data_IF_723953103074
#
_entry.id   IF_723953103074
#
_cell.length_a   1.000
_cell.length_b   1.000
_cell.length_c   1.000
_cell.angle_alpha   90.00
_cell.angle_beta   90.00
_cell.angle_gamma   90.00
#
_symmetry.space_group_name_H-M   'P 1'
#
loop_
_entity.id
_entity.type
_entity.pdbx_description
1 polymer ?
#
# COMPACT_ATOMS: atom_id res chain seq x y z
N UNK A 1 -8.14 -2.76 -8.46
CA UNK A 1 -8.74 -4.17 -8.02
C UNK A 1 -7.48 -5.25 -8.80
N UNK A 2 -7.17 -6.64 -7.86
CA UNK A 2 -6.48 -7.47 -8.73
C UNK A 2 -7.41 -8.68 -8.74
N UNK A 3 -7.39 -9.34 -9.51
CA UNK A 3 -7.95 -11.08 -9.49
C UNK A 3 -6.72 -12.02 -8.78
N UNK A 4 -6.95 -12.21 -7.53
CA UNK A 4 -6.10 -13.80 -7.14
C UNK A 4 -6.75 -15.02 -7.64
N UNK A 5 -5.79 -15.73 -7.36
CA UNK A 5 -5.21 -17.11 -8.12
C UNK A 5 -6.18 -18.32 -7.50
N UNK A 6 -7.27 -18.04 -6.34
CA UNK A 6 -7.61 -19.03 -5.95
C UNK A 6 -8.97 -17.98 -6.38
N UNK A 7 -9.37 -17.28 -7.22
CA UNK A 7 -10.58 -17.02 -7.78
C UNK A 7 -11.13 -15.85 -7.02
N UNK A 8 -10.66 -15.49 -6.11
CA UNK A 8 -11.17 -13.86 -5.24
C UNK A 8 -10.49 -12.77 -5.92
N UNK A 9 -10.36 -11.97 -5.17
CA UNK A 9 -10.29 -10.39 -5.69
C UNK A 9 -9.70 -9.51 -4.51
N UNK A 10 -8.32 -8.97 -4.86
CA UNK A 10 -7.95 -7.49 -4.19
C UNK A 10 -8.30 -6.57 -4.28
N UNK A 11 -9.13 -5.76 -3.20
CA UNK A 11 -9.50 -4.47 -3.47
C UNK A 11 -8.86 -3.21 -2.78
N UNK A 12 -8.41 -2.36 -3.49
CA UNK A 12 -7.38 -1.01 -2.14
C UNK A 12 -8.08 0.12 -2.49
N UNK A 13 -7.70 1.15 -1.51
CA UNK A 13 -8.18 2.42 -1.14
C UNK A 13 -7.57 3.12 -0.42
N UNK A 14 -7.89 4.12 0.22
CA UNK A 14 -7.88 5.22 1.35
C UNK A 14 -8.75 4.71 2.53
N UNK A 15 -8.36 4.91 3.74
CA UNK A 15 -9.67 4.72 4.77
C UNK A 15 -9.04 5.90 5.67
N UNK A 16 -10.62 6.30 6.53
CA UNK A 16 -9.74 7.34 7.54
C UNK A 16 -10.88 6.81 8.65
N UNK A 17 -11.53 5.95 8.85
CA UNK A 17 -12.29 5.39 9.86
C UNK A 17 -11.50 4.19 10.78
N UNK A 18 -12.29 4.19 12.24
CA UNK A 18 -11.60 3.17 12.69
C UNK A 18 -12.41 2.01 12.60
N UNK A 19 -12.18 1.10 13.70
CA UNK A 19 -12.99 -0.91 13.44
C UNK A 19 -13.92 -0.25 13.68
N UNK A 20 -15.21 -0.57 12.35
CA UNK A 20 -16.58 -0.41 12.57
C UNK A 20 -17.25 -1.16 11.48
N UNK A 21 -18.66 -1.46 11.65
CA UNK A 21 -19.38 -2.09 10.73
C UNK A 21 -18.55 -3.76 9.89
N UNK A 22 -18.10 -3.22 9.50
CA UNK A 22 -17.47 -4.73 8.29
C UNK A 22 -16.05 -4.31 8.50
N UNK A 23 -15.44 -3.38 8.73
CA UNK A 23 -14.34 -3.32 8.55
C UNK A 23 -13.27 -3.68 9.90
N UNK A 24 -12.39 -4.72 9.86
CA UNK A 24 -11.59 -5.48 11.04
C UNK A 24 -10.34 -4.77 11.44
N UNK A 25 -9.57 -4.02 10.05
CA UNK A 25 -8.28 -3.11 10.08
C UNK A 25 -8.75 -1.86 10.99
N UNK A 26 -7.33 -1.74 12.10
CA UNK A 26 -7.34 -0.72 12.39
C UNK A 26 -7.06 0.52 11.72
N UNK A 27 -6.92 1.86 12.69
CA UNK A 27 -6.40 2.97 11.73
C UNK A 27 -5.33 3.39 12.44
N UNK A 28 -3.92 3.53 11.72
CA UNK A 28 -3.29 4.48 12.39
C UNK A 28 -3.02 5.95 12.27
N UNK A 29 -3.43 6.71 11.24
CA UNK A 29 -3.23 8.15 10.93
C UNK A 29 -4.16 8.08 10.16
N UNK A 30 -4.35 9.97 9.77
CA UNK A 30 -5.34 10.07 9.41
C UNK A 30 -5.95 9.51 8.00
N UNK A 31 -5.54 8.73 7.17
CA UNK A 31 -5.81 8.62 6.02
C UNK A 31 -4.94 7.32 5.66
N UNK A 32 -5.42 5.86 5.85
CA UNK A 32 -4.45 4.81 5.60
C UNK A 32 -4.80 4.05 4.31
N UNK A 33 -3.57 3.39 3.56
CA UNK A 33 -3.99 2.22 2.96
C UNK A 33 -4.64 1.08 3.23
N UNK A 34 -6.07 0.73 2.78
CA UNK A 34 -6.92 0.01 3.11
C UNK A 34 -7.12 -0.91 1.97
N UNK A 35 -6.78 -2.37 2.34
CA UNK A 35 -7.08 -3.27 1.63
C UNK A 35 -7.76 -4.40 2.00
N UNK A 36 -8.71 -5.13 1.00
CA UNK A 36 -9.80 -5.92 1.17
C UNK A 36 -9.69 -7.22 0.38
N UNK A 37 -9.43 -8.56 1.16
CA UNK A 37 -9.71 -9.47 0.33
C UNK A 37 -10.97 -9.94 0.24
N UNK A 38 -11.50 -10.48 -1.11
CA UNK A 38 -12.72 -10.83 -1.36
C UNK A 38 -12.71 -12.77 -1.80
N UNK A 39 -13.76 -13.30 -1.44
CA UNK A 39 -13.60 -14.38 -2.29
C UNK A 39 -14.55 -14.58 -3.14
N UNK A 40 -14.98 -15.29 -4.34
CA UNK A 40 -15.49 -15.28 -5.66
C UNK A 40 -17.08 -15.03 -5.57
N UNK A 41 -17.69 -15.32 -4.46
CA UNK A 41 -18.96 -14.86 -4.30
C UNK A 41 -18.97 -13.31 -3.68
N UNK A 42 -17.78 -12.18 -3.32
CA UNK A 42 -17.78 -11.52 -2.79
C UNK A 42 -17.86 -10.92 -0.97
N UNK A 43 -17.52 -12.46 -0.50
CA UNK A 43 -17.70 -12.49 0.71
C UNK A 43 -15.89 -12.05 1.44
N UNK A 44 -15.93 -11.29 2.30
CA UNK A 44 -14.81 -10.40 2.78
C UNK A 44 -14.37 -11.80 3.09
N UNK A 45 -12.57 -12.11 3.33
CA UNK A 45 -11.89 -12.94 3.12
C UNK A 45 -11.05 -12.13 4.68
N UNK A 46 -10.57 -10.86 4.11
CA UNK A 46 -9.99 -10.21 5.31
C UNK A 46 -9.47 -8.94 4.77
N UNK A 47 -9.46 -7.78 5.75
CA UNK A 47 -8.89 -6.71 5.94
C UNK A 47 -7.76 -6.05 6.65
N UNK A 48 -7.08 -5.55 5.55
CA UNK A 48 -5.17 -4.95 6.17
C UNK A 48 -5.56 -2.87 5.99
N UNK A 49 -4.82 -2.64 6.95
CA UNK A 49 -4.34 -1.27 7.30
C UNK A 49 -3.10 -1.01 6.82
N UNK A 50 -2.87 -0.27 6.21
CA UNK A 50 -1.04 -0.08 6.17
C UNK A 50 -1.21 1.74 6.49
N UNK A 51 -0.45 1.79 7.33
CA UNK A 51 0.45 3.97 7.45
C UNK A 51 1.07 4.16 8.60
N UNK A 52 0.93 4.99 8.61
CA UNK A 52 1.73 6.03 10.02
C UNK A 52 0.95 6.65 10.95
N UNK A 53 1.48 7.97 11.26
CA UNK A 53 0.50 8.72 11.89
C UNK A 53 -0.22 9.81 11.34
N UNK A 54 0.18 9.91 9.72
CA UNK A 54 -0.41 11.18 8.99
C UNK A 54 -1.33 10.93 8.28
N UNK A 55 -0.48 10.82 7.22
CA UNK A 55 -1.28 10.80 5.98
C UNK A 55 -0.70 9.49 4.44
N UNK A 56 -1.10 8.15 4.34
CA UNK A 56 -1.29 7.32 3.51
C UNK A 56 -2.03 7.10 2.39
N UNK A 57 -1.30 7.28 0.91
CA UNK A 57 -2.49 7.18 -0.10
C UNK A 57 -2.17 6.09 -0.98
N UNK A 58 -3.15 4.77 -1.30
CA UNK A 58 -2.92 3.95 -1.91
C UNK A 58 -3.15 4.13 -3.61
N UNK A 59 -2.44 4.13 -4.34
CA UNK A 59 -2.96 4.39 -5.81
C UNK A 59 -2.63 3.51 -6.66
N UNK A 60 -1.34 2.43 -6.38
CA UNK A 60 -1.60 1.18 -7.49
C UNK A 60 -1.21 0.04 -6.26
N UNK A 61 -1.62 -1.16 -6.98
CA UNK A 61 -1.43 -2.48 -6.87
C UNK A 61 -1.12 -3.61 -7.40
N UNK A 62 -0.12 -4.64 -7.07
CA UNK A 62 0.16 -5.67 -8.35
C UNK A 62 0.35 -6.82 -7.59
N UNK A 63 -0.16 -7.91 -8.37
CA UNK A 63 -0.10 -9.52 -7.73
C UNK A 63 1.71 -9.58 -8.16
N UNK A 64 1.95 -10.49 -7.30
CA UNK A 64 3.34 -10.91 -7.23
C UNK A 64 3.59 -12.22 -7.45
N UNK A 65 4.59 -12.75 -8.30
CA UNK A 65 4.74 -14.52 -8.65
C UNK A 65 4.96 -15.01 -7.29
N UNK A 66 5.49 -15.02 -6.07
CA UNK A 66 5.43 -15.35 -4.88
C UNK A 66 3.72 -15.72 -4.15
N UNK A 67 3.16 -15.03 -4.97
CA UNK A 67 1.55 -14.70 -4.52
C UNK A 67 0.79 -14.07 -3.13
N UNK A 68 1.72 -13.00 -3.05
CA UNK A 68 1.37 -11.73 -2.37
C UNK A 68 0.99 -11.08 -3.53
N UNK A 69 1.57 -9.41 -2.96
CA UNK A 69 0.55 -8.49 -3.51
C UNK A 69 1.94 -7.06 -3.32
N UNK A 70 2.10 -6.25 -4.68
CA UNK A 70 3.32 -5.22 -4.03
C UNK A 70 1.40 -3.78 -3.62
N UNK A 71 2.13 -3.53 -3.18
CA UNK A 71 0.97 -1.66 -2.69
C UNK A 71 1.72 -1.02 -2.64
N UNK A 72 1.26 0.14 -3.19
CA UNK A 72 2.45 1.25 -3.77
C UNK A 72 1.45 2.83 -3.89
N UNK A 73 1.96 3.97 -3.44
CA UNK A 73 1.06 5.12 -3.58
C UNK A 73 2.60 6.33 -2.86
N UNK A 74 1.77 6.68 -1.84
CA UNK A 74 2.68 8.37 -1.16
C UNK A 74 1.94 8.19 -0.20
N UNK A 75 3.34 8.24 0.94
CA UNK A 75 3.22 8.50 2.14
C UNK A 75 3.65 10.06 3.00
N UNK A 76 3.23 10.90 3.12
CA UNK A 76 3.55 11.98 4.75
C UNK A 76 3.87 11.63 5.83
N UNK A 77 3.66 10.48 6.51
CA UNK A 77 3.67 10.20 7.46
C UNK A 77 5.40 9.69 7.99
N UNK A 78 5.87 9.67 8.97
CA UNK A 78 6.88 9.32 9.44
C UNK A 78 6.78 7.38 10.12
N UNK A 79 7.96 6.92 10.34
CA UNK A 79 8.48 5.98 11.21
C UNK A 79 7.46 5.32 12.17
N UNK A 80 5.62 5.21 12.21
CA UNK A 80 5.06 4.99 13.26
C UNK A 80 3.99 3.75 12.47
N UNK A 81 3.22 3.63 13.43
CA UNK A 81 2.16 2.89 13.07
C UNK A 81 2.47 1.48 12.75
N UNK A 82 1.83 1.15 11.71
CA UNK A 82 3.06 -0.33 10.65
C UNK A 82 3.87 -0.21 9.74
N UNK A 83 3.91 1.85 10.19
CA UNK A 83 5.19 1.63 8.79
C UNK A 83 6.03 1.85 8.92
N UNK A 84 7.52 1.36 8.20
CA UNK A 84 9.04 1.11 9.26
C UNK A 84 10.05 1.78 8.12
N UNK A 85 9.41 2.25 6.60
CA UNK A 85 10.46 2.91 6.05
C UNK A 85 10.34 4.65 6.75
N UNK A 86 11.91 5.13 6.52
CA UNK A 86 11.52 6.90 6.52
C UNK A 86 11.43 7.05 5.64
N UNK A 87 10.31 8.81 6.24
CA UNK A 87 10.04 9.63 5.66
C UNK A 87 11.23 10.69 5.19
N UNK A 88 11.57 10.88 3.97
CA UNK A 88 13.08 11.82 3.80
C UNK A 88 12.50 12.90 3.45
N UNK A 89 11.17 13.49 3.05
CA UNK A 89 10.87 14.86 2.65
C UNK A 89 9.30 15.16 2.98
N UNK A 90 8.48 16.18 2.79
CA UNK A 90 7.41 16.52 2.36
C UNK A 90 6.62 15.03 2.16
N UNK A 91 6.49 14.20 1.16
CA UNK A 91 5.67 13.57 0.58
C UNK A 91 6.47 12.21 -0.20
N UNK A 92 6.91 11.20 0.09
CA UNK A 92 7.17 9.88 -0.82
C UNK A 92 6.84 8.63 -1.39
N UNK A 93 7.24 8.61 -2.13
CA UNK A 93 6.68 7.30 -2.97
C UNK A 93 6.54 6.04 -1.68
N UNK A 94 5.47 5.40 -1.47
CA UNK A 94 6.05 4.49 -0.47
C UNK A 94 5.23 3.33 -0.90
N UNK A 95 6.10 2.09 -0.70
CA UNK A 95 5.83 0.24 -0.92
C UNK A 95 5.83 -0.44 0.08
N UNK A 96 4.62 -1.24 -0.18
CA UNK A 96 4.46 -2.13 1.02
C UNK A 96 4.33 -3.54 0.17
N UNK A 97 5.07 -4.75 0.82
CA UNK A 97 4.81 -6.14 0.01
C UNK A 97 4.40 -6.99 1.25
N UNK A 98 2.77 -7.33 1.47
CA UNK A 98 1.69 -8.51 1.83
C UNK A 98 2.20 -9.79 0.82
N UNK A 99 1.94 -10.69 1.77
CA UNK A 99 1.90 -12.10 1.44
C UNK A 99 0.28 -12.27 1.56
N UNK A 100 0.22 -13.37 1.08
CA UNK A 100 -1.15 -14.12 0.31
C UNK A 100 -2.57 -13.93 1.36
N UNK A 101 -1.67 -13.63 2.67
CA UNK A 101 -2.82 -13.73 3.81
C UNK A 101 -2.85 -12.19 4.14
N UNK A 102 -2.32 -10.67 3.44
CA UNK A 102 -2.32 -9.81 3.68
C UNK A 102 -1.28 -9.42 5.08
N UNK A 103 -0.30 -10.62 4.93
CA UNK A 103 0.62 -9.39 6.86
C UNK A 103 1.65 -8.88 5.50
N UNK A 104 2.01 -8.13 6.10
CA UNK A 104 3.33 -7.05 5.90
C UNK A 104 4.68 -8.41 5.43
N UNK A 105 5.27 -8.16 4.65
CA UNK A 105 6.77 -8.60 4.33
C UNK A 105 7.59 -7.81 5.02
N UNK A 106 7.82 -6.65 4.25
CA UNK A 106 8.07 -5.01 4.35
C UNK A 106 8.00 -4.00 3.80
N UNK A 107 7.85 -2.67 3.41
CA UNK A 107 7.77 -1.28 3.51
C UNK A 107 8.96 -0.58 3.02
N UNK A 108 8.92 0.05 1.82
CA UNK A 108 10.61 0.98 1.65
C UNK A 108 10.04 2.17 0.88
N UNK A 109 10.61 3.33 1.02
CA UNK A 109 9.92 4.84 0.75
C UNK A 109 11.02 5.16 -0.02
N UNK A 110 10.69 5.73 -1.72
CA UNK A 110 11.65 6.29 -2.85
C UNK A 110 11.30 7.45 -2.94
N UNK A 111 12.16 8.60 -2.76
CA UNK A 111 11.42 10.04 -2.90
C UNK A 111 12.84 10.85 -2.64
N UNK A 112 12.94 12.04 -2.55
CA UNK A 112 13.97 13.00 -2.44
C UNK A 112 13.69 13.97 -1.08
N UNK A 113 14.60 14.11 -0.57
CA UNK A 113 14.55 15.66 0.67
C UNK A 113 14.15 16.83 0.34
N UNK A 114 13.60 17.07 -0.69
CA UNK A 114 12.89 18.02 -1.51
C UNK A 114 11.58 18.65 -0.76
N UNK A 115 11.21 19.86 -0.60
CA UNK A 115 9.99 20.50 -0.39
C UNK A 115 8.75 20.22 -0.86
N UNK A 116 9.39 19.45 -2.01
CA UNK A 116 8.09 19.22 -2.90
C UNK A 116 7.63 16.82 -2.81
N UNK A 117 6.72 16.70 -2.97
CA UNK A 117 6.07 15.26 -2.61
C UNK A 117 6.67 15.07 -3.87
N UNK A 118 7.07 13.45 -3.95
CA UNK A 118 6.77 12.18 -4.78
C UNK A 118 5.74 11.60 -5.30
N UNK A 119 5.15 11.36 -6.04
CA UNK A 119 3.80 10.65 -6.46
C UNK A 119 3.80 9.55 -7.37
N UNK A 120 3.95 7.74 -6.77
CA UNK A 120 3.67 6.71 -7.40
C UNK A 120 2.23 7.21 -8.02
N UNK A 121 2.42 6.78 -9.49
CA UNK A 121 1.41 6.91 -10.38
C UNK A 121 1.13 5.11 -10.92
N UNK A 122 2.15 4.50 -10.96
CA UNK A 122 1.89 3.13 -11.57
C UNK A 122 2.83 2.22 -10.79
N UNK A 123 2.81 0.70 -10.92
CA UNK A 123 3.69 -0.62 -10.44
C UNK A 123 3.65 -1.43 -11.92
N UNK A 124 4.62 -1.86 -11.95
CA UNK A 124 4.35 -3.16 -12.78
C UNK A 124 5.21 -4.15 -12.38
N UNK A 125 4.46 -5.78 -12.36
CA UNK A 125 5.90 -7.17 -11.89
C UNK A 125 6.55 -7.44 -13.38
N UNK A 126 8.59 -7.20 -13.25
CA UNK A 126 9.00 -7.63 -14.19
C UNK A 126 9.09 -9.33 -14.64
N UNK A 127 9.45 -9.77 -15.28
CA UNK A 127 9.26 -11.40 -15.68
C UNK A 127 11.02 -12.13 -14.75
N UNK A 128 11.54 -11.11 -14.21
CA UNK A 128 12.78 -11.57 -13.33
C UNK A 128 12.66 -11.55 -11.93
N UNK A 129 11.17 -11.33 -11.88
CA UNK A 129 10.57 -10.97 -10.43
C UNK A 129 10.71 -9.47 -9.56
N UNK A 130 11.40 -8.82 -10.20
CA UNK A 130 11.50 -7.40 -10.18
C UNK A 130 10.38 -6.37 -10.05
N UNK A 131 10.39 -5.37 -9.76
CA UNK A 131 9.24 -4.49 -10.10
C UNK A 131 9.62 -3.17 -10.87
N UNK A 132 9.02 -2.52 -11.54
CA UNK A 132 9.09 -1.02 -12.13
C UNK A 132 7.97 -0.18 -11.15
N UNK A 133 8.63 1.17 -11.19
CA UNK A 133 7.72 2.36 -10.48
C UNK A 133 7.57 3.38 -11.53
N UNK A 134 7.03 3.93 -11.56
CA UNK A 134 6.25 5.23 -12.56
C UNK A 134 5.68 6.39 -11.85
N UNK A 135 6.19 7.20 -11.55
CA UNK A 135 5.76 8.51 -10.83
C UNK A 135 6.50 9.87 -11.13
N UNK A 136 5.55 10.67 -10.54
CA UNK A 136 6.28 12.26 -10.49
C UNK A 136 7.31 12.03 -9.04
N UNK A 137 8.49 12.51 -9.80
CA UNK A 137 9.59 12.44 -9.09
C UNK A 137 10.26 14.30 -9.05
N UNK A 138 9.78 14.84 -7.76
CA UNK A 138 10.35 16.35 -7.79
C UNK A 138 11.17 16.79 -7.01
N UNK A 139 12.16 15.60 -6.26
CA UNK A 139 13.45 16.62 -5.76
C UNK A 139 14.58 15.81 -5.79
N UNK A 140 15.47 16.15 -6.60
CA UNK A 140 16.91 16.19 -6.34
C UNK A 140 17.70 17.17 -5.78
#
# INVERSE_FOLDING_TARGET
MIATSDGGFLLGGGSISPISGNKTATKYGSYDYWVVKINANGEKVWDKAFGGSDGDNLTSMIATSDGGFLLGGNSVSPISGNKTATNYGVSNCWVVKINANGDKVWDKAFGGSGYNGDFLRSMIATSDGGFLLGGDFTGW
#
